data_IF_992742527680
#
_entry.id   IF_992742527680
#
_cell.length_a   1.000
_cell.length_b   1.000
_cell.length_c   1.000
_cell.angle_alpha   90.00
_cell.angle_beta   90.00
_cell.angle_gamma   90.00
#
_symmetry.space_group_name_H-M   'P 1'
#
loop_
_entity.id
_entity.type
_entity.pdbx_description
1 polymer ?
#
# COMPACT_ATOMS: atom_id res chain seq x y z
N UNK A 1 -37.81 24.07 -17.59
CA UNK A 1 -36.27 24.61 -17.31
C UNK A 1 -36.15 25.63 -17.67
N UNK A 2 -35.16 26.34 -17.20
CA UNK A 2 -35.13 27.76 -17.81
C UNK A 2 -33.17 27.00 -18.17
N UNK A 3 -32.59 27.85 -19.05
CA UNK A 3 -31.12 28.03 -19.69
C UNK A 3 -29.96 27.93 -18.22
N UNK A 4 -30.81 28.67 -17.74
CA UNK A 4 -29.69 28.98 -16.32
C UNK A 4 -29.36 27.50 -15.54
N UNK A 5 -30.49 26.80 -15.65
CA UNK A 5 -30.62 25.40 -15.10
C UNK A 5 -29.88 24.66 -15.01
N UNK A 6 -29.68 24.88 -16.81
CA UNK A 6 -28.91 23.52 -17.36
C UNK A 6 -27.38 24.09 -17.50
N UNK A 7 -27.15 25.21 -17.45
CA UNK A 7 -25.59 26.07 -17.13
C UNK A 7 -25.59 25.29 -16.02
N UNK A 8 -26.15 25.66 -14.63
CA UNK A 8 -25.90 25.26 -13.09
C UNK A 8 -25.46 23.94 -13.58
N UNK A 9 -26.49 22.83 -13.71
CA UNK A 9 -26.28 21.28 -14.16
C UNK A 9 -25.18 20.85 -14.48
N UNK A 10 -24.76 21.85 -15.86
CA UNK A 10 -23.07 21.31 -16.43
C UNK A 10 -22.09 22.04 -15.28
N UNK A 11 -22.42 22.73 -15.14
CA UNK A 11 -21.04 23.69 -14.14
C UNK A 11 -20.90 21.99 -12.55
N UNK A 12 -22.44 22.18 -12.15
CA UNK A 12 -21.92 21.11 -11.08
C UNK A 12 -21.24 19.61 -11.57
N UNK A 13 -21.87 19.10 -12.87
CA UNK A 13 -20.95 17.78 -13.26
C UNK A 13 -19.81 17.89 -13.60
N UNK A 14 -19.24 19.36 -14.04
CA UNK A 14 -17.95 19.33 -14.47
C UNK A 14 -17.30 19.67 -12.79
N UNK A 15 -17.62 20.33 -11.99
CA UNK A 15 -17.19 20.23 -10.65
C UNK A 15 -16.72 19.09 -9.66
N UNK A 16 -17.84 18.26 -10.11
CA UNK A 16 -17.67 16.95 -9.45
C UNK A 16 -16.76 15.67 -10.51
N UNK A 17 -17.08 15.99 -11.41
CA UNK A 17 -16.05 14.91 -12.19
C UNK A 17 -14.29 15.66 -12.24
N UNK A 18 -14.12 17.36 -11.71
CA UNK A 18 -12.98 17.40 -11.23
C UNK A 18 -12.57 17.02 -9.96
N UNK A 19 -13.54 16.98 -9.59
CA UNK A 19 -13.47 16.74 -7.68
C UNK A 19 -12.63 14.93 -7.58
N UNK A 20 -13.88 14.61 -8.53
CA UNK A 20 -13.43 12.88 -8.79
C UNK A 20 -11.48 12.77 -9.30
N UNK A 21 -11.61 13.15 -10.10
CA UNK A 21 -10.22 12.85 -10.68
C UNK A 21 -9.19 13.45 -10.35
N UNK A 22 -8.92 14.76 -9.09
CA UNK A 22 -8.49 14.90 -8.30
C UNK A 22 -8.08 13.91 -6.89
N UNK A 23 -9.17 13.39 -6.31
CA UNK A 23 -9.15 12.54 -5.79
C UNK A 23 -8.66 10.76 -5.86
N UNK A 24 -8.73 10.51 -7.32
CA UNK A 24 -8.13 9.64 -8.11
C UNK A 24 -6.85 9.41 -8.04
N UNK A 25 -6.39 10.94 -8.35
CA UNK A 25 -5.01 11.20 -8.50
C UNK A 25 -4.37 11.03 -7.17
N UNK A 26 -4.49 11.63 -6.24
CA UNK A 26 -3.96 11.60 -5.04
C UNK A 26 -4.09 9.97 -4.23
N UNK A 27 -4.96 9.20 -4.61
CA UNK A 27 -5.23 8.15 -4.76
C UNK A 27 -3.70 6.91 -5.00
N UNK A 28 -3.45 7.42 -6.58
CA UNK A 28 -2.09 7.07 -6.72
C UNK A 28 -0.82 7.31 -6.24
N UNK A 29 -1.05 8.36 -5.83
CA UNK A 29 0.47 8.87 -5.54
C UNK A 29 0.66 8.38 -3.98
N UNK A 30 -0.41 8.19 -2.99
CA UNK A 30 -0.42 7.19 -2.03
C UNK A 30 -0.29 5.96 -2.20
N UNK A 31 -0.74 4.76 -3.37
CA UNK A 31 -0.30 3.74 -3.71
C UNK A 31 1.02 3.77 -4.01
N UNK A 32 1.53 4.75 -4.64
CA UNK A 32 3.07 4.52 -4.90
C UNK A 32 3.98 4.77 -3.76
N UNK A 33 3.76 5.54 -3.00
CA UNK A 33 4.59 5.76 -1.55
C UNK A 33 4.29 4.27 -0.76
N UNK A 34 3.44 3.78 -1.04
CA UNK A 34 3.24 2.41 -0.22
C UNK A 34 4.29 0.93 -0.99
N UNK A 35 4.02 1.30 -2.15
CA UNK A 35 5.43 0.56 -3.30
C UNK A 35 6.96 0.64 -2.83
N UNK A 36 7.11 2.13 -3.32
CA UNK A 36 8.17 2.31 -2.65
C UNK A 36 8.85 2.15 -1.08
N UNK A 37 8.28 2.32 -0.11
CA UNK A 37 8.09 2.01 1.16
C UNK A 37 8.56 0.71 1.32
N UNK A 38 7.61 -0.44 0.30
CA UNK A 38 7.61 -1.93 0.96
C UNK A 38 9.34 -2.65 0.21
N UNK A 39 9.37 -1.46 -0.97
CA UNK A 39 10.72 -2.34 -1.99
C UNK A 39 12.18 -1.25 -0.82
N UNK A 40 11.98 -0.27 -0.42
CA UNK A 40 12.79 -0.04 0.67
C UNK A 40 13.12 -1.18 1.58
N UNK A 41 12.50 -1.35 2.56
CA UNK A 41 12.75 -2.70 3.40
C UNK A 41 12.78 -3.79 2.88
N UNK A 42 12.69 -3.92 1.69
CA UNK A 42 13.32 -5.42 0.66
C UNK A 42 14.69 -5.82 0.47
N UNK A 43 15.22 -3.84 0.49
CA UNK A 43 16.46 -3.77 0.24
C UNK A 43 18.02 -3.23 0.94
N UNK A 44 16.93 -3.41 2.39
CA UNK A 44 17.63 -3.14 3.57
C UNK A 44 17.92 -4.38 4.48
N UNK A 45 19.26 -4.28 4.60
CA UNK A 45 20.18 -5.46 5.13
C UNK A 45 19.21 -6.06 6.72
N UNK A 46 18.80 -5.09 7.38
CA UNK A 46 18.41 -5.83 8.81
C UNK A 46 17.37 -5.07 8.93
N UNK A 47 15.93 -5.26 8.29
CA UNK A 47 15.07 -4.42 8.06
C UNK A 47 14.03 -4.66 9.82
N UNK A 48 13.57 -3.97 10.60
CA UNK A 48 13.07 -4.52 11.66
C UNK A 48 11.22 -5.46 11.40
N UNK A 49 11.24 -6.21 11.93
CA UNK A 49 10.12 -7.33 11.65
C UNK A 49 8.67 -6.62 12.06
N UNK A 50 8.82 -5.11 12.84
CA UNK A 50 7.78 -4.48 13.04
C UNK A 50 7.31 -3.70 11.88
N UNK A 51 8.12 -3.41 11.23
CA UNK A 51 8.25 -2.52 9.90
C UNK A 51 7.87 -3.55 8.79
N UNK A 52 8.45 -4.32 8.92
CA UNK A 52 7.87 -5.22 7.76
C UNK A 52 6.58 -5.70 8.25
N UNK A 53 6.12 -6.11 8.92
CA UNK A 53 4.59 -6.08 9.69
C UNK A 53 3.42 -5.25 8.96
N UNK A 54 3.88 -3.98 9.35
CA UNK A 54 3.43 -2.55 9.57
C UNK A 54 3.27 -2.35 7.50
N UNK A 55 4.42 -2.56 7.04
CA UNK A 55 4.53 -2.73 5.66
C UNK A 55 3.37 -3.56 4.59
N UNK A 56 3.60 -4.98 5.39
CA UNK A 56 2.59 -6.20 5.00
C UNK A 56 0.86 -5.84 5.08
N UNK A 57 0.70 -5.42 6.38
CA UNK A 57 -0.83 -4.61 6.59
C UNK A 57 -1.07 -3.25 5.88
N UNK A 58 -0.37 -2.44 5.73
CA UNK A 58 -0.37 -1.43 4.90
C UNK A 58 -0.86 -1.85 3.54
N UNK A 59 -0.16 -2.91 2.77
CA UNK A 59 -0.10 -3.32 1.23
C UNK A 59 -1.60 -4.46 1.23
N UNK A 60 -2.29 -4.10 2.34
CA UNK A 60 -3.01 -5.34 2.33
C UNK A 60 -3.64 -4.11 2.40
N UNK A 61 -4.07 -3.47 2.83
CA UNK A 61 -5.30 -2.31 3.06
C UNK A 61 -5.44 -1.60 1.56
N UNK A 62 -4.48 -1.29 1.10
CA UNK A 62 -4.29 -0.12 -0.24
C UNK A 62 -4.18 -1.12 -1.44
N UNK A 63 -4.08 -2.33 -1.72
CA UNK A 63 -3.89 -3.36 -2.34
C UNK A 63 -5.52 -3.53 -2.76
N UNK A 64 -6.11 -2.92 -1.97
CA UNK A 64 -8.39 -2.97 -1.70
C UNK A 64 -8.68 -4.22 -1.84
N UNK A 65 -9.69 -4.03 -1.76
CA UNK A 65 -11.21 -5.40 -1.50
C UNK A 65 -10.82 -6.15 -2.86
N UNK A 66 -10.54 -5.82 -3.52
CA UNK A 66 -10.43 -6.20 -5.22
C UNK A 66 -8.93 -6.81 -5.34
N UNK A 67 -8.04 -7.40 -4.92
CA UNK A 67 -6.65 -7.46 -5.41
C UNK A 67 -6.20 -7.42 -6.42
N UNK A 68 -6.68 -6.61 -6.85
CA UNK A 68 -6.68 -5.43 -8.12
C UNK A 68 -5.34 -5.71 -8.85
N UNK A 69 -4.51 -4.51 -7.83
CA UNK A 69 -3.24 -5.03 -7.70
C UNK A 69 -2.12 -6.23 -7.75
N UNK A 70 -1.55 -6.74 -8.91
CA UNK A 70 -0.75 -7.67 -8.49
C UNK A 70 0.42 -7.49 -8.11
N UNK A 71 0.83 -5.92 -8.24
CA UNK A 71 2.55 -6.06 -7.29
C UNK A 71 2.62 -5.51 -6.50
N UNK A 72 1.18 -5.05 -5.89
CA UNK A 72 0.88 -5.45 -3.94
C UNK A 72 0.94 -6.55 -3.99
N UNK A 73 0.15 -7.86 -4.17
CA UNK A 73 0.42 -9.07 -3.85
C UNK A 73 2.16 -9.44 -4.07
N UNK A 74 2.70 -9.42 -4.65
CA UNK A 74 3.97 -9.79 -4.94
C UNK A 74 4.56 -9.25 -4.38
N UNK A 75 4.77 -8.24 -3.76
CA UNK A 75 5.21 -7.33 -2.58
C UNK A 75 4.98 -7.56 -1.79
N UNK A 76 3.57 -8.36 -1.06
CA UNK A 76 3.53 -8.70 0.25
C UNK A 76 4.16 -10.15 0.38
N UNK A 77 4.35 -10.88 -0.63
CA UNK A 77 4.51 -12.27 -0.45
C UNK A 77 5.74 -12.33 -0.11
N UNK A 78 6.45 -11.38 -0.98
CA UNK A 78 7.93 -11.31 -0.49
C UNK A 78 8.06 -10.50 0.91
N UNK A 79 7.65 -9.45 1.56
CA UNK A 79 7.91 -8.95 2.37
C UNK A 79 7.39 -10.25 3.66
N UNK A 80 6.96 -11.46 3.34
CA UNK A 80 5.96 -11.99 4.32
C UNK A 80 6.98 -12.99 4.46
N UNK A 81 7.64 -13.58 3.72
CA UNK A 81 9.12 -14.36 3.37
C UNK A 81 9.93 -13.92 4.29
N UNK A 82 10.43 -12.73 3.56
CA UNK A 82 11.62 -12.04 4.51
C UNK A 82 11.36 -12.24 6.20
N UNK A 83 10.35 -11.66 6.47
CA UNK A 83 9.91 -11.97 7.86
C UNK A 83 9.54 -13.22 8.51
N UNK A 84 9.52 -14.39 7.94
CA UNK A 84 9.97 -15.87 8.52
C UNK A 84 11.26 -15.81 8.01
N UNK A 85 11.86 -15.33 7.50
CA UNK A 85 13.13 -15.58 7.48
C UNK A 85 13.95 -15.05 8.68
N UNK A 86 13.81 -13.66 9.31
CA UNK A 86 14.02 -13.13 10.26
C UNK A 86 13.75 -13.71 11.42
N UNK A 87 12.28 -13.91 11.76
CA UNK A 87 11.68 -14.85 12.73
C UNK A 87 12.41 -15.95 13.09
N UNK A 88 12.29 -17.00 12.24
CA UNK A 88 13.83 -17.97 11.85
C UNK A 88 14.76 -18.26 12.48
N UNK A 89 15.41 -17.01 11.94
CA UNK A 89 16.88 -16.83 12.43
C UNK A 89 17.41 -16.51 14.03
N UNK A 90 16.42 -15.31 14.00
CA UNK A 90 15.99 -14.76 16.02
C UNK A 90 16.23 -16.41 16.49
N UNK A 91 14.77 -17.19 16.64
CA UNK A 91 14.77 -18.40 16.83
C UNK A 91 15.52 -19.19 17.10
N UNK A 92 16.60 -19.48 16.26
CA UNK A 92 17.88 -20.13 15.99
C UNK A 92 18.89 -19.71 17.20
N UNK A 93 19.03 -18.36 17.26
CA UNK A 93 19.83 -18.16 18.08
C UNK A 93 19.56 -17.93 18.99
N UNK A 94 18.50 -17.56 19.85
CA UNK A 94 17.37 -17.79 21.06
C UNK A 94 18.04 -19.14 21.79
N UNK A 95 17.61 -20.19 20.70
CA UNK A 95 17.98 -21.88 20.96
C UNK A 95 19.79 -22.32 21.53
N UNK A 96 20.13 -21.34 20.92
CA UNK A 96 21.78 -21.79 21.35
C UNK A 96 22.37 -21.44 22.39
N UNK A 97 21.61 -19.55 22.42
CA UNK A 97 22.03 -19.17 23.85
C UNK A 97 21.64 -19.84 25.16
N UNK A 98 20.76 -20.62 25.21
CA UNK A 98 20.34 -21.20 26.78
C UNK A 98 20.81 -22.67 26.47
N UNK A 99 22.21 -23.05 25.55
CA UNK A 99 22.66 -24.72 25.63
C UNK A 99 24.27 -24.12 26.20
#
# INVERSE_FOLDING_TARGET
MQVTDILFFIGLILLLAGAVYLLHRIDVKEKNKHKIHAYNLLDKDNPDPKDIKNSIRLLSAYGGRFRKDQEFMELKKLLSGLLYEIEKTEAEQSKKVRK
#
